data_IF_217021045654
#
_entry.id   IF_217021045654
#
_cell.length_a   1.000
_cell.length_b   1.000
_cell.length_c   1.000
_cell.angle_alpha   90.00
_cell.angle_beta   90.00
_cell.angle_gamma   90.00
#
_symmetry.space_group_name_H-M   'P 1'
#
loop_
_entity.id
_entity.type
_entity.pdbx_description
1 polymer ?
#
# COMPACT_ATOMS: atom_id res chain seq x y z
N UNK A 1 -18.07 -10.42 -38.13
CA UNK A 1 -18.34 -9.73 -36.49
C UNK A 1 -17.30 -9.85 -35.91
N UNK A 2 -16.35 -8.77 -36.13
CA UNK A 2 -15.20 -8.99 -35.01
C UNK A 2 -15.19 -8.03 -33.79
N UNK A 3 -15.47 -9.30 -32.75
CA UNK A 3 -15.67 -8.75 -31.80
C UNK A 3 -14.44 -8.15 -30.94
N UNK A 4 -14.06 -7.30 -31.23
CA UNK A 4 -12.24 -6.72 -30.74
C UNK A 4 -12.83 -6.75 -28.95
N UNK A 5 -12.43 -7.46 -28.08
CA UNK A 5 -12.55 -7.29 -26.58
C UNK A 5 -11.16 -6.17 -26.70
N UNK A 6 -11.34 -5.67 -25.95
CA UNK A 6 -10.17 -5.26 -25.15
C UNK A 6 -9.10 -5.80 -24.32
N UNK A 7 -8.08 -5.50 -24.54
CA UNK A 7 -7.22 -6.33 -23.48
C UNK A 7 -7.39 -5.81 -21.96
N UNK A 8 -6.91 -7.11 -21.34
CA UNK A 8 -7.74 -6.70 -19.73
C UNK A 8 -5.93 -7.03 -19.16
N UNK A 9 -4.78 -6.71 -20.38
CA UNK A 9 -3.59 -6.88 -18.95
C UNK A 9 -2.33 -5.73 -19.61
N UNK A 10 -1.77 -5.65 -18.87
CA UNK A 10 -0.86 -4.72 -18.87
C UNK A 10 0.54 -5.58 -19.69
N UNK A 11 1.29 -4.85 -20.86
CA UNK A 11 2.26 -5.36 -21.66
C UNK A 11 3.71 -5.43 -20.52
N UNK A 12 4.75 -6.00 -20.94
CA UNK A 12 6.04 -6.24 -20.58
C UNK A 12 6.61 -4.54 -20.40
N UNK A 13 6.32 -3.72 -21.47
CA UNK A 13 6.70 -2.58 -21.45
C UNK A 13 6.11 -1.62 -21.01
N UNK A 14 4.97 -1.43 -20.74
CA UNK A 14 3.98 -0.54 -19.88
C UNK A 14 4.25 -0.98 -18.21
N UNK A 15 4.92 -1.95 -17.62
CA UNK A 15 5.45 -2.82 -16.63
C UNK A 15 6.27 -2.10 -16.05
N UNK A 16 7.31 -1.85 -17.23
CA UNK A 16 8.82 -1.57 -16.90
C UNK A 16 8.53 0.16 -16.98
N UNK A 17 8.12 0.54 -17.88
CA UNK A 17 8.13 1.98 -17.62
C UNK A 17 7.31 2.94 -16.79
N UNK A 18 6.41 2.19 -15.56
CA UNK A 18 5.55 2.12 -14.63
C UNK A 18 6.45 2.09 -13.05
N UNK A 19 7.14 0.95 -13.09
CA UNK A 19 8.87 0.90 -12.74
C UNK A 19 9.55 1.81 -12.43
N UNK A 20 9.21 2.01 -13.56
CA UNK A 20 11.00 3.33 -13.69
C UNK A 20 10.17 4.81 -13.20
N UNK A 21 9.08 5.01 -13.82
CA UNK A 21 8.53 6.25 -13.05
C UNK A 21 7.82 6.14 -11.11
N UNK A 22 8.11 5.24 -11.07
CA UNK A 22 8.03 5.10 -9.19
C UNK A 22 9.81 5.49 -8.86
N UNK A 23 9.98 4.72 -9.29
CA UNK A 23 11.41 4.90 -9.14
C UNK A 23 12.37 6.11 -9.14
N UNK A 24 11.64 6.76 -10.05
CA UNK A 24 11.98 8.53 -10.55
C UNK A 24 10.99 8.79 -9.24
N UNK A 25 10.41 8.27 -8.31
CA UNK A 25 8.84 9.16 -7.56
C UNK A 25 8.49 10.19 -7.65
N UNK A 26 8.30 9.86 -9.16
CA UNK A 26 7.23 11.02 -10.04
C UNK A 26 5.44 10.32 -9.21
N UNK A 27 4.97 9.29 -8.98
CA UNK A 27 3.80 8.98 -8.30
C UNK A 27 3.92 8.70 -6.86
N UNK A 28 4.73 10.07 -6.21
CA UNK A 28 4.81 9.96 -4.28
C UNK A 28 3.44 9.67 -4.00
N UNK A 29 2.23 10.49 -4.53
CA UNK A 29 1.13 10.49 -3.77
C UNK A 29 0.06 9.76 -4.25
N UNK A 30 0.48 8.21 -5.05
CA UNK A 30 -0.31 7.36 -4.85
C UNK A 30 -0.17 5.80 -4.17
N UNK A 31 1.05 6.61 -2.78
CA UNK A 31 1.29 5.44 -1.91
C UNK A 31 0.34 5.59 -0.42
N UNK A 32 -0.89 6.88 -0.58
CA UNK A 32 -1.68 6.52 0.90
C UNK A 32 -2.83 5.60 0.27
N UNK A 33 -3.39 4.93 1.31
CA UNK A 33 -4.49 4.26 0.47
C UNK A 33 -5.66 5.23 1.07
N UNK A 34 -6.76 5.45 0.08
CA UNK A 34 -7.94 6.15 0.52
C UNK A 34 -8.77 5.38 1.92
N UNK A 35 -9.45 5.75 2.35
CA UNK A 35 -10.51 5.30 3.81
C UNK A 35 -11.65 5.18 3.69
N UNK A 36 -11.96 6.34 2.25
CA UNK A 36 -13.39 7.05 2.38
C UNK A 36 -14.15 6.72 0.38
N UNK A 37 -14.79 6.08 0.44
CA UNK A 37 -15.54 6.05 -1.21
C UNK A 37 -16.72 6.50 -0.99
N UNK A 38 -17.01 6.90 -2.54
CA UNK A 38 -18.08 7.34 -2.77
C UNK A 38 -19.36 6.74 -2.63
N UNK A 39 -19.11 4.84 -2.15
CA UNK A 39 -19.91 3.79 -2.30
C UNK A 39 -20.04 3.36 -0.57
N UNK A 40 -20.76 2.55 -0.57
CA UNK A 40 -21.10 1.75 0.78
C UNK A 40 -19.79 0.60 1.06
N UNK A 41 -19.79 0.24 2.36
CA UNK A 41 -18.15 -0.11 2.98
C UNK A 41 -18.65 -1.89 1.80
N UNK A 42 -18.01 -2.20 1.90
CA UNK A 42 -18.06 -3.62 1.10
C UNK A 42 -16.79 -4.51 1.49
N UNK A 43 -16.98 -5.27 2.16
CA UNK A 43 -16.33 -6.14 2.89
C UNK A 43 -15.10 -7.50 2.23
N UNK A 44 -14.24 -7.44 1.96
CA UNK A 44 -13.61 -8.86 1.01
C UNK A 44 -12.71 -7.88 -0.56
N UNK A 45 -13.24 -6.10 -0.29
CA UNK A 45 -12.67 -5.67 -1.40
C UNK A 45 -10.92 -4.93 -1.47
N UNK A 46 -10.76 -5.16 -0.28
CA UNK A 46 -9.18 -4.44 -0.03
C UNK A 46 -8.76 -3.33 0.35
N UNK A 47 -10.17 -3.04 0.67
CA UNK A 47 -10.17 -1.49 1.48
C UNK A 47 -11.01 -1.32 2.72
N UNK A 48 -9.89 -0.71 4.10
CA UNK A 48 -10.25 -0.76 5.24
C UNK A 48 -11.41 0.40 5.47
N UNK A 49 -12.57 0.33 5.11
CA UNK A 49 -13.70 1.43 4.97
C UNK A 49 -14.36 1.24 6.76
N UNK A 50 -15.30 2.55 6.42
CA UNK A 50 -16.22 2.57 8.02
C UNK A 50 -16.60 1.27 8.41
N UNK A 51 -16.83 0.98 9.31
CA UNK A 51 -17.15 -0.51 10.02
C UNK A 51 -16.52 -1.69 10.07
N UNK A 52 -14.57 -1.76 9.54
CA UNK A 52 -14.23 -2.20 9.12
C UNK A 52 -13.17 -2.53 10.02
N UNK A 53 -12.59 -3.36 10.64
CA UNK A 53 -11.32 -3.29 10.91
C UNK A 53 -9.51 -4.18 10.20
N UNK A 54 -9.83 -4.13 9.04
CA UNK A 54 -9.43 -4.86 8.54
C UNK A 54 -9.78 -5.45 7.07
N UNK A 55 -9.94 -5.51 5.80
CA UNK A 55 -9.85 -6.00 4.73
C UNK A 55 -8.85 -6.41 3.94
N UNK A 56 -8.25 -8.29 4.00
CA UNK A 56 -7.82 -8.64 3.62
C UNK A 56 -7.80 -8.93 1.57
N UNK A 57 -8.74 -8.64 1.39
CA UNK A 57 -9.69 -8.93 -0.23
C UNK A 57 -10.76 -10.17 0.23
N UNK A 58 -10.53 -10.69 -1.15
CA UNK A 58 -11.29 -12.25 -1.12
C UNK A 58 -11.19 -13.35 -0.32
N UNK A 59 -11.29 -14.38 0.05
CA UNK A 59 -11.20 -15.72 0.59
C UNK A 59 -9.48 -16.19 0.27
N UNK A 60 -9.87 -15.74 -1.19
CA UNK A 60 -8.79 -16.38 -1.93
C UNK A 60 -7.28 -15.18 -1.69
N UNK A 61 -7.39 -14.17 -1.75
CA UNK A 61 -6.69 -13.01 -1.50
C UNK A 61 -6.04 -13.14 -0.43
N UNK A 62 -6.73 -13.37 0.82
CA UNK A 62 -5.93 -13.36 1.95
C UNK A 62 -5.44 -14.62 2.16
N UNK A 63 -6.31 -16.11 1.42
CA UNK A 63 -5.25 -17.22 1.81
C UNK A 63 -4.01 -17.10 1.22
N UNK A 64 -3.55 -16.58 -0.07
CA UNK A 64 -2.66 -16.23 -0.81
C UNK A 64 -1.36 -15.34 -0.50
N UNK A 65 -1.84 -14.09 0.69
CA UNK A 65 -0.88 -13.59 1.66
C UNK A 65 -0.95 -14.21 2.46
N UNK A 66 -1.32 -15.09 3.02
CA UNK A 66 -0.63 -16.30 4.33
C UNK A 66 -1.54 -15.14 5.30
N UNK A 67 -2.48 -14.19 5.07
CA UNK A 67 -2.88 -13.56 6.59
C UNK A 67 -3.91 -14.12 7.64
N UNK A 68 -3.28 -14.16 8.71
CA UNK A 68 -3.87 -14.96 9.33
C UNK A 68 -4.21 -13.71 10.80
N UNK A 69 -4.69 -12.98 10.46
CA UNK A 69 -4.95 -11.32 11.51
C UNK A 69 -5.73 -11.28 10.77
N UNK A 70 -6.76 -11.34 9.84
CA UNK A 70 -7.96 -10.98 9.68
C UNK A 70 -8.54 -11.62 8.69
N UNK A 71 -10.07 -11.57 9.60
CA UNK A 71 -11.35 -12.73 8.95
C UNK A 71 -11.79 -12.10 7.61
N UNK A 72 -11.69 -12.84 6.98
CA UNK A 72 -11.98 -12.30 5.19
C UNK A 72 -13.87 -12.31 5.20
N UNK A 73 -14.49 -12.79 6.23
CA UNK A 73 -16.17 -12.87 6.19
C UNK A 73 -16.65 -11.92 7.09
N UNK A 74 -15.78 -11.32 7.95
CA UNK A 74 -16.30 -10.69 8.66
C UNK A 74 -15.61 -8.85 8.92
N UNK A 75 -14.45 -9.23 8.09
CA UNK A 75 -13.20 -7.80 8.39
C UNK A 75 -13.40 -7.06 9.08
N UNK A 76 -12.79 -8.10 10.27
CA UNK A 76 -12.63 -7.97 11.53
C UNK A 76 -11.12 -8.10 11.73
N UNK A 77 -10.72 -7.99 12.75
CA UNK A 77 -9.53 -8.80 13.10
C UNK A 77 -9.76 -9.63 14.34
N UNK A 78 -8.62 -11.12 13.95
CA UNK A 78 -8.48 -11.89 15.01
C UNK A 78 -8.42 -11.16 16.60
N UNK A 79 -8.31 -12.60 17.09
CA UNK A 79 -7.86 -11.99 18.59
C UNK A 79 -6.63 -11.94 18.88
N UNK A 80 -5.91 -10.68 19.62
CA UNK A 80 -4.65 -10.32 19.62
C UNK A 80 -4.16 -9.47 18.19
N UNK A 81 -4.65 -9.96 17.27
CA UNK A 81 -4.46 -8.88 16.03
C UNK A 81 -4.25 -7.45 16.23
N UNK A 82 -3.64 -6.53 16.20
CA UNK A 82 -3.37 -5.34 16.16
C UNK A 82 -3.07 -4.63 14.81
N UNK A 83 -2.86 -5.56 13.36
CA UNK A 83 -3.16 -5.25 12.24
C UNK A 83 -3.25 -6.17 11.49
N UNK A 84 -3.38 -6.35 10.21
CA UNK A 84 -3.76 -7.75 9.13
C UNK A 84 -2.68 -7.41 7.83
N UNK A 85 -2.58 -5.96 7.48
CA UNK A 85 -2.07 -5.72 6.14
C UNK A 85 -1.36 -4.83 6.16
N UNK A 86 -0.23 -4.61 5.05
CA UNK A 86 0.73 -3.09 5.04
C UNK A 86 2.37 -3.43 5.86
N UNK A 87 2.85 -2.46 4.90
CA UNK A 87 4.22 -2.91 5.63
C UNK A 87 5.02 -2.63 6.79
N UNK A 88 3.92 -2.21 7.38
CA UNK A 88 4.21 -1.79 9.18
C UNK A 88 3.55 -3.11 9.73
N UNK A 89 2.85 -4.18 9.39
CA UNK A 89 1.91 -5.36 10.14
C UNK A 89 3.46 -6.41 9.77
N UNK A 90 3.71 -7.01 10.75
CA UNK A 90 4.50 -8.31 11.29
C UNK A 90 3.82 -9.07 12.15
N UNK A 91 3.58 -10.41 11.70
CA UNK A 91 2.77 -11.48 12.89
C UNK A 91 1.70 -10.64 13.89
N UNK A 92 1.04 -9.79 13.13
CA UNK A 92 -0.51 -9.21 13.10
C UNK A 92 0.16 -8.18 14.53
N UNK A 93 0.77 -7.88 14.67
CA UNK A 93 1.89 -6.69 15.49
C UNK A 93 1.97 -5.62 14.77
N UNK A 94 2.13 -4.44 15.25
CA UNK A 94 2.44 -2.71 14.90
C UNK A 94 3.95 -3.76 14.90
N UNK A 95 5.40 -3.21 14.00
CA UNK A 95 6.18 -3.08 13.94
C UNK A 95 6.62 -2.07 14.40
N UNK A 96 7.82 -2.01 15.46
CA UNK A 96 8.22 -0.74 15.57
C UNK A 96 8.79 0.65 15.67
N UNK A 97 8.36 1.69 16.04
CA UNK A 97 9.27 3.01 15.74
C UNK A 97 10.23 2.84 15.29
N UNK A 98 10.33 3.37 14.37
CA UNK A 98 11.49 3.73 13.26
C UNK A 98 12.08 3.08 12.74
N UNK A 99 11.39 1.80 12.35
CA UNK A 99 11.98 0.93 11.28
C UNK A 99 11.51 1.32 10.05
N UNK A 100 12.28 1.41 9.38
CA UNK A 100 12.19 1.98 8.04
C UNK A 100 10.76 0.84 7.05
N UNK A 101 9.96 1.41 6.69
CA UNK A 101 9.53 1.33 5.47
C UNK A 101 8.91 1.38 4.39
N UNK A 102 10.03 2.38 4.04
CA UNK A 102 9.83 2.52 2.03
C UNK A 102 11.56 3.26 2.25
N UNK A 103 11.99 3.09 1.51
CA UNK A 103 14.06 3.76 1.53
C UNK A 103 13.38 4.86 0.67
N UNK A 104 14.61 5.59 0.45
CA UNK A 104 14.48 7.23 -0.31
C UNK A 104 15.47 6.07 -1.79
N UNK A 105 14.61 6.32 -2.86
CA UNK A 105 14.84 5.61 -4.19
C UNK A 105 15.76 6.28 -4.71
N UNK A 106 16.16 7.81 -4.20
CA UNK A 106 17.21 9.24 -5.32
C UNK A 106 17.43 10.12 -4.06
N UNK A 107 18.04 10.64 -4.51
CA UNK A 107 19.13 11.80 -3.48
C UNK A 107 17.94 12.93 -3.04
N UNK A 108 16.51 12.97 -3.75
CA UNK A 108 15.97 14.06 -4.03
C UNK A 108 14.58 13.76 -2.88
N UNK A 109 14.59 12.48 -2.40
CA UNK A 109 13.69 11.46 -1.83
C UNK A 109 14.28 11.50 -0.29
N UNK A 110 13.20 10.90 0.73
CA UNK A 110 13.46 11.01 2.07
C UNK A 110 13.08 9.20 2.32
N UNK A 111 13.51 8.69 3.39
CA UNK A 111 12.73 7.42 4.12
C UNK A 111 12.10 8.07 4.93
N UNK A 112 10.52 6.66 4.84
CA UNK A 112 9.78 6.79 6.09
C UNK A 112 9.90 5.95 6.95
N UNK A 113 9.50 5.89 8.19
CA UNK A 113 9.59 4.46 9.42
C UNK A 113 8.23 4.26 9.65
N UNK A 114 7.74 3.11 10.12
CA UNK A 114 7.24 2.92 10.91
C UNK A 114 6.69 3.53 12.05
N UNK A 115 5.48 4.10 12.49
CA UNK A 115 5.61 4.95 13.96
C UNK A 115 5.15 4.46 15.37
N UNK A 116 5.21 2.46 14.68
CA UNK A 116 4.63 1.39 15.85
C UNK A 116 3.11 1.85 16.43
N UNK A 117 2.09 2.38 15.57
CA UNK A 117 0.78 2.48 16.18
C UNK A 117 0.07 2.14 15.38
N UNK A 118 0.71 1.96 14.16
CA UNK A 118 0.02 2.29 12.47
C UNK A 118 0.53 1.06 11.75
N UNK A 119 -0.41 -0.10 10.92
CA UNK A 119 0.51 -1.08 9.83
C UNK A 119 0.61 -0.28 8.79
N UNK A 120 -0.04 0.65 8.00
CA UNK A 120 -0.20 1.84 7.15
C UNK A 120 1.11 2.47 7.43
N UNK A 121 2.60 2.73 6.11
CA UNK A 121 3.53 2.84 5.95
C UNK A 121 3.45 5.18 6.32
N UNK A 122 4.23 5.79 6.95
CA UNK A 122 3.84 6.85 6.82
C UNK A 122 3.19 7.63 5.08
N UNK A 123 2.92 8.54 4.85
CA UNK A 123 2.58 9.43 3.52
C UNK A 123 3.93 9.52 3.10
N UNK A 124 4.18 9.44 1.83
CA UNK A 124 5.54 9.44 1.10
C UNK A 124 5.62 11.21 1.03
N UNK A 125 6.88 11.48 1.47
CA UNK A 125 7.43 12.56 1.82
C UNK A 125 8.83 12.83 0.34
N UNK A 126 8.41 13.97 0.10
CA UNK A 126 10.09 14.10 -0.79
C UNK A 126 10.61 15.57 -0.01
N UNK A 127 11.71 15.51 -0.46
CA UNK A 127 12.40 17.07 -0.20
C UNK A 127 12.03 18.08 -0.32
N UNK A 128 12.34 18.87 -0.37
CA UNK A 128 11.45 20.51 -0.61
C UNK A 128 12.33 21.02 -1.34
N UNK A 129 10.90 21.50 -2.53
CA UNK A 129 11.58 21.89 -3.75
C UNK A 129 13.11 22.89 -3.71
N UNK A 130 13.85 23.05 -4.33
CA UNK A 130 14.86 23.91 -4.70
C UNK A 130 16.24 23.71 -3.71
N UNK A 131 16.00 22.15 -2.64
CA UNK A 131 17.06 21.86 -2.53
C UNK A 131 17.84 21.14 -3.60
N UNK A 132 19.11 21.61 -4.00
CA UNK A 132 19.87 20.59 -4.73
C UNK A 132 20.11 19.02 -4.84
N UNK A 133 19.86 18.18 -5.07
CA UNK A 133 19.89 16.79 -5.50
C UNK A 133 20.25 15.95 -7.01
N UNK A 134 20.82 14.87 -6.83
CA UNK A 134 21.66 14.71 -7.92
C UNK A 134 23.04 15.07 -8.33
N UNK A 135 22.85 15.30 -9.50
CA UNK A 135 24.42 16.02 -10.37
C UNK A 135 23.58 17.91 -10.64
N UNK A 136 23.37 18.39 -9.69
CA UNK A 136 22.75 19.87 -9.82
C UNK A 136 21.53 19.85 -10.76
N UNK A 137 20.50 19.39 -10.09
CA UNK A 137 19.39 19.75 -10.58
C UNK A 137 18.86 20.53 -9.34
#
# INVERSE_FOLDING_TARGET
MFSSQPPEQFSQCSIDDLETLLLDNVGHCLFNQPTKFATDAACGNGFVEDGEECDCGTQEDCVRANNTCCNYTSCTLYEKAQCADGVCCSDCQFISGGTVCREAVNSCDVPEYCNGTSEVCPANLVTVNGISCGNNQ
#
